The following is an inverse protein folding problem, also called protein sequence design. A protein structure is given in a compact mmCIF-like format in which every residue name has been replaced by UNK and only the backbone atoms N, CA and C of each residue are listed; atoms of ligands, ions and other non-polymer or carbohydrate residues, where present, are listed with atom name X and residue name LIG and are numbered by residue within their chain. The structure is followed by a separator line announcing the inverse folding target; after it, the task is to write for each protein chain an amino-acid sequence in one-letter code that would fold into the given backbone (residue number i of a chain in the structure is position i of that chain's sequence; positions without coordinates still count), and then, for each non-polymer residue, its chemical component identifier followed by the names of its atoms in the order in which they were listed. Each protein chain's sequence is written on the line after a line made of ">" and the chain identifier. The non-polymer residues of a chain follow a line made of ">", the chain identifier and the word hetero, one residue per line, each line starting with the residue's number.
data_IF_772536972512
#
_entry.id   IF_772536972512
#
_cell.length_a   1.000
_cell.length_b   1.000
_cell.length_c   1.000
_cell.angle_alpha   90.00
_cell.angle_beta   90.00
_cell.angle_gamma   90.00
#
_symmetry.space_group_name_H-M   'P 1'
#
loop_
_entity.id
_entity.type
_entity.pdbx_description
1 polymer ?
#
# COMPACT_ATOMS: atom_id res chain seq x y z
N UNK A 1 18.24 2.90 5.41
CA UNK A 1 18.69 4.12 5.61
C UNK A 1 17.90 5.09 5.99
N UNK A 2 18.64 6.47 6.32
CA UNK A 2 17.99 7.95 7.35
C UNK A 2 17.28 9.02 6.12
N UNK A 3 15.69 8.92 6.25
CA UNK A 3 14.93 10.02 5.07
C UNK A 3 15.58 11.43 5.96
N UNK A 4 15.76 12.20 5.34
CA UNK A 4 16.12 13.84 5.54
C UNK A 4 14.57 14.14 6.05
N UNK A 5 13.83 13.98 6.46
CA UNK A 5 12.19 14.55 6.59
C UNK A 5 11.76 14.18 8.16
N UNK A 6 11.22 15.19 8.57
CA UNK A 6 10.64 15.65 9.86
C UNK A 6 9.26 14.21 9.98
N UNK A 7 8.93 14.16 11.54
CA UNK A 7 7.98 12.93 11.52
C UNK A 7 6.39 13.24 10.73
N UNK A 8 6.06 14.84 10.59
CA UNK A 8 4.81 15.25 10.30
C UNK A 8 4.82 15.45 8.59
N UNK A 9 6.12 15.27 7.59
CA UNK A 9 6.46 14.96 6.38
C UNK A 9 6.08 13.45 6.55
N UNK A 10 7.03 13.12 7.06
CA UNK A 10 6.74 11.72 7.32
C UNK A 10 5.27 11.16 7.11
N UNK A 11 4.55 11.07 7.99
CA UNK A 11 3.14 11.11 8.14
C UNK A 11 1.95 11.53 7.48
N UNK A 12 2.44 13.17 6.55
CA UNK A 12 1.27 13.50 6.03
C UNK A 12 1.49 12.95 4.84
N UNK A 13 2.94 12.53 4.29
CA UNK A 13 3.48 11.89 2.79
C UNK A 13 2.90 10.74 2.65
N UNK A 14 2.64 9.84 3.15
CA UNK A 14 2.18 8.27 3.56
C UNK A 14 1.24 8.41 3.30
N UNK A 15 0.77 7.28 2.27
CA UNK A 15 -0.34 7.29 1.12
C UNK A 15 -0.22 5.63 0.97
N UNK A 16 -1.36 5.22 0.24
CA UNK A 16 -1.71 4.27 -0.39
C UNK A 16 -1.14 3.85 -2.01
N UNK A 17 0.09 4.02 -1.92
CA UNK A 17 0.83 4.19 -3.43
C UNK A 17 0.65 2.97 -4.11
N UNK A 18 0.22 3.00 -5.67
CA UNK A 18 -0.08 2.08 -6.54
C UNK A 18 0.53 1.84 -8.15
N UNK A 19 0.71 3.34 -8.46
CA UNK A 19 0.86 3.23 -9.80
C UNK A 19 2.37 3.37 -9.66
N UNK A 20 3.06 4.55 -8.62
CA UNK A 20 4.34 4.67 -8.34
C UNK A 20 5.24 4.18 -8.14
N UNK A 21 4.79 2.55 -8.72
CA UNK A 21 5.83 1.33 -8.11
C UNK A 21 6.78 0.92 -8.80
N UNK A 22 7.86 0.79 -8.72
CA UNK A 22 9.23 -0.12 -9.83
C UNK A 22 9.23 -1.17 -9.98
N UNK A 23 8.11 -1.95 -10.67
CA UNK A 23 7.69 -3.21 -11.00
C UNK A 23 8.24 -4.19 -11.70
N UNK A 24 9.75 -3.45 -12.57
CA UNK A 24 10.63 -3.97 -12.84
C UNK A 24 12.32 -4.32 -11.75
N UNK A 25 11.80 -4.09 -10.48
CA UNK A 25 12.97 -3.61 -9.56
C UNK A 25 12.77 -4.35 -8.17
N UNK A 26 13.77 -5.63 -7.89
CA UNK A 26 13.27 -6.18 -6.66
C UNK A 26 13.02 -5.58 -5.79
N UNK A 27 12.87 -6.01 -4.69
CA UNK A 27 12.92 -5.51 -2.99
C UNK A 27 14.00 -6.37 -2.42
N UNK A 28 15.04 -5.63 -1.76
CA UNK A 28 15.87 -6.04 -0.90
C UNK A 28 15.72 -7.13 0.23
N UNK A 29 16.19 -8.17 0.58
CA UNK A 29 15.33 -8.43 1.90
C UNK A 29 15.71 -7.58 2.69
N UNK A 30 16.84 -7.23 3.33
CA UNK A 30 17.26 -6.59 4.65
C UNK A 30 16.37 -5.60 4.28
N UNK A 31 15.81 -4.61 3.43
CA UNK A 31 14.88 -3.45 3.75
C UNK A 31 13.63 -3.97 4.06
N UNK A 32 12.86 -5.59 3.83
CA UNK A 32 11.87 -5.91 4.24
C UNK A 32 12.01 -5.98 6.03
N UNK A 33 13.37 -6.53 6.22
CA UNK A 33 13.14 -7.08 7.50
C UNK A 33 13.79 -5.40 8.15
N UNK A 34 14.50 -4.67 7.49
CA UNK A 34 14.46 -3.09 8.56
C UNK A 34 13.36 -2.70 8.39
N UNK A 35 12.00 -2.91 7.61
CA UNK A 35 10.57 -2.55 8.07
C UNK A 35 9.94 -2.95 9.16
N UNK A 36 10.05 -4.21 9.45
CA UNK A 36 9.69 -5.82 10.11
C UNK A 36 10.26 -4.73 11.70
N UNK A 37 11.69 -4.47 12.12
CA UNK A 37 12.44 -4.28 12.69
C UNK A 37 11.43 -2.86 13.61
N UNK A 38 11.15 -1.94 12.59
CA UNK A 38 10.27 -0.70 12.85
C UNK A 38 8.79 -1.22 13.12
N UNK A 39 8.66 -2.18 12.42
CA UNK A 39 6.82 -2.80 12.92
C UNK A 39 6.21 -2.57 14.65
N UNK A 40 7.60 -4.17 14.59
CA UNK A 40 7.76 -3.96 16.15
C UNK A 40 7.72 -3.44 17.42
N UNK A 41 7.77 -1.95 16.58
CA UNK A 41 7.73 -1.17 17.97
C UNK A 41 6.28 -0.24 18.25
N UNK A 42 5.65 -1.34 17.65
CA UNK A 42 4.27 -0.43 18.17
C UNK A 42 3.75 -1.61 19.42
N UNK A 43 3.00 -0.66 20.08
CA UNK A 43 2.55 -1.41 21.61
C UNK A 43 1.88 -2.48 21.39
N UNK A 44 1.54 -3.16 22.14
CA UNK A 44 0.72 -4.62 22.24
C UNK A 44 0.03 -5.01 23.77
N UNK A 45 -1.35 -4.67 23.64
CA UNK A 45 -1.77 -5.14 24.74
C UNK A 45 -1.34 -6.61 25.80
N UNK A 46 -0.95 -6.08 26.77
CA UNK A 46 0.32 -6.87 27.41
C UNK A 46 1.40 -7.65 26.90
N UNK A 47 1.80 -6.72 26.24
CA UNK A 47 3.17 -6.82 25.17
C UNK A 47 3.22 -8.16 24.85
N UNK A 48 2.09 -8.43 24.35
CA UNK A 48 1.82 -10.09 23.83
C UNK A 48 2.25 -10.32 22.17
N UNK A 49 2.91 -9.37 21.32
CA UNK A 49 3.47 -9.18 20.39
C UNK A 49 2.78 -10.67 19.04
N UNK A 50 1.72 -10.83 19.06
CA UNK A 50 0.66 -12.10 18.56
C UNK A 50 0.92 -11.69 17.17
N UNK A 51 1.59 -10.68 16.26
CA UNK A 51 1.64 -10.71 14.52
C UNK A 51 2.41 -11.61 14.69
N UNK A 52 2.11 -11.98 13.39
CA UNK A 52 3.19 -12.89 12.59
C UNK A 52 3.09 -12.16 10.90
N UNK A 53 4.39 -12.20 10.47
CA UNK A 53 4.51 -11.39 9.26
C UNK A 53 5.41 -12.55 8.41
N UNK A 54 4.66 -12.71 7.36
CA UNK A 54 5.04 -14.33 6.50
C UNK A 54 4.84 -12.82 5.10
N UNK A 55 6.79 -13.01 4.77
CA UNK A 55 6.87 -12.69 3.82
C UNK A 55 7.15 -13.36 2.58
N UNK A 56 6.14 -13.27 1.49
CA UNK A 56 6.19 -14.05 0.03
C UNK A 56 7.11 -13.53 -1.21
N UNK A 57 8.46 -14.30 -1.11
CA UNK A 57 9.22 -13.97 -1.94
C UNK A 57 9.23 -14.71 -3.55
N UNK A 58 8.43 -15.85 -3.29
CA UNK A 58 8.80 -17.02 -4.46
C UNK A 58 7.55 -16.14 -5.38
N UNK A 59 8.07 -16.59 -6.79
CA UNK A 59 7.36 -15.84 -8.08
C UNK A 59 5.44 -16.61 -7.67
N UNK A 60 5.56 -17.99 -8.22
CA UNK A 60 4.67 -18.85 -7.90
C UNK A 60 3.70 -18.42 -6.82
N UNK A 61 4.12 -18.58 -5.22
CA UNK A 61 3.20 -18.33 -4.03
C UNK A 61 2.34 -16.58 -4.12
N UNK A 62 3.69 -15.59 -4.40
CA UNK A 62 3.16 -14.49 -4.59
C UNK A 62 1.85 -14.79 -5.65
N UNK A 63 2.12 -15.50 -6.98
CA UNK A 63 0.58 -15.09 -7.90
C UNK A 63 -0.56 -15.93 -7.27
N UNK A 64 -0.30 -17.20 -6.45
CA UNK A 64 -0.98 -17.91 -5.70
C UNK A 64 -1.87 -17.14 -5.16
N UNK A 65 -1.40 -16.11 -3.98
CA UNK A 65 -1.86 -15.24 -3.03
C UNK A 65 -2.09 -13.87 -3.69
N UNK A 66 -1.77 -13.10 -5.15
CA UNK A 66 -2.57 -12.24 -5.75
C UNK A 66 -3.55 -12.84 -6.17
N UNK A 67 -4.09 -13.88 -6.73
CA UNK A 67 -5.40 -14.39 -7.53
C UNK A 67 -6.30 -14.52 -6.17
N UNK A 68 -5.97 -14.17 -4.97
CA UNK A 68 -7.19 -14.57 -3.96
C UNK A 68 -7.71 -12.97 -3.99
N UNK A 69 -6.83 -11.67 -4.61
CA UNK A 69 -7.25 -9.80 -4.46
C UNK A 69 -8.55 -9.83 -5.18
N UNK A 70 -8.47 -10.18 -6.41
CA UNK A 70 -9.68 -9.63 -7.06
C UNK A 70 -11.12 -10.32 -6.59
N UNK A 71 -10.65 -12.23 -6.68
CA UNK A 71 -12.22 -12.62 -6.01
C UNK A 71 -12.35 -12.48 -4.73
N UNK A 72 -11.41 -11.53 -3.82
CA UNK A 72 -12.22 -11.75 -2.49
C UNK A 72 -13.10 -9.84 -2.78
N UNK A 73 -12.22 -8.55 -3.94
CA UNK A 73 -12.79 -7.50 -4.16
C UNK A 73 -14.41 -7.20 -4.24
N UNK A 74 -15.14 -8.20 -5.04
CA UNK A 74 -16.81 -7.99 -5.19
C UNK A 74 -17.68 -8.86 -3.84
N UNK A 75 -16.50 -9.63 -3.17
CA UNK A 75 -16.96 -10.11 -1.79
C UNK A 75 -16.93 -9.38 -0.39
N UNK A 76 -16.51 -7.49 -0.84
CA UNK A 76 -16.32 -6.75 -0.08
C UNK A 76 -17.98 -6.16 0.16
N UNK A 77 -18.92 -7.25 0.72
CA UNK A 77 -20.42 -6.95 1.26
C UNK A 77 -20.38 -6.32 2.37
N UNK A 78 -20.33 -4.85 2.31
CA UNK A 78 -20.29 -3.92 2.93
C UNK A 78 -21.71 -3.53 3.41
N UNK A 79 -21.94 -2.16 4.16
CA UNK A 79 -22.85 -2.02 4.80
C UNK A 79 -23.35 -1.03 3.38
N UNK A 80 -24.15 -1.04 3.01
CA UNK A 80 -24.97 0.14 1.75
C UNK A 80 -24.23 1.18 1.97
N UNK A 81 -23.48 2.21 1.32
CA UNK A 81 -23.26 3.19 1.10
C UNK A 81 -23.97 4.37 2.06
N UNK A 82 -23.98 5.26 2.78
CA UNK A 82 -24.93 6.08 3.18
C UNK A 82 -24.67 7.68 2.07
N UNK A 83 -25.39 8.32 1.88
CA UNK A 83 -25.20 9.74 1.00
C UNK A 83 -24.20 10.06 1.46
N UNK A 84 -23.79 10.40 2.91
CA UNK A 84 -22.96 11.00 3.54
C UNK A 84 -21.75 10.47 3.21
N UNK A 85 -21.09 9.00 2.91
CA UNK A 85 -20.21 8.36 2.50
C UNK A 85 -20.07 9.05 0.96
N UNK A 86 -20.72 8.71 -0.05
CA UNK A 86 -20.82 8.93 -1.45
C UNK A 86 -20.31 10.50 -1.14
N UNK A 87 -20.68 11.57 -0.48
CA UNK A 87 -20.49 13.19 -0.61
C UNK A 87 -18.77 12.94 -0.16
N UNK A 88 -18.21 12.30 1.24
CA UNK A 88 -16.65 12.32 1.73
C UNK A 88 -16.15 11.12 0.54
N UNK A 89 -16.15 10.57 0.00
CA UNK A 89 -15.64 10.07 -1.31
C UNK A 89 -15.27 10.56 -2.37
N UNK A 90 -16.13 11.45 -2.30
CA UNK A 90 -16.62 12.80 -3.70
C UNK A 90 -15.83 13.79 -3.29
N UNK A 91 -15.78 13.83 -2.23
CA UNK A 91 -15.48 15.64 -1.68
C UNK A 91 -14.36 16.34 -2.48
N UNK A 92 -13.34 15.71 -3.00
CA UNK A 92 -12.53 16.21 -4.24
C UNK A 92 -13.24 15.57 -5.69
N UNK A 93 -13.31 16.44 -6.44
CA UNK A 93 -13.77 15.69 -7.92
C UNK A 93 -12.86 15.39 -8.20
N UNK A 94 -13.48 14.09 -8.79
CA UNK A 94 -12.20 12.60 -9.24
C UNK A 94 -12.09 11.72 -8.47
N UNK A 95 -12.15 12.30 -7.27
CA UNK A 95 -11.43 11.49 -6.21
C UNK A 95 -11.66 9.66 -6.42
N UNK A 96 -12.95 8.94 -6.41
CA UNK A 96 -13.17 8.31 -6.41
C UNK A 96 -12.62 7.61 -7.57
N UNK A 97 -12.37 8.34 -8.90
CA UNK A 97 -11.89 7.70 -9.88
C UNK A 97 -11.03 6.99 -10.16
N UNK A 98 -9.74 8.01 -9.81
CA UNK A 98 -8.38 7.84 -9.47
C UNK A 98 -8.39 6.92 -8.67
N UNK A 99 -8.91 6.58 -7.46
CA UNK A 99 -8.91 5.52 -6.56
C UNK A 99 -9.22 3.98 -7.21
N UNK A 100 -10.14 4.02 -7.39
CA UNK A 100 -10.47 3.32 -9.01
C UNK A 100 -9.51 2.68 -9.41
N UNK A 101 -9.00 3.63 -9.98
CA UNK A 101 -8.31 3.48 -11.74
C UNK A 101 -6.62 2.79 -11.11
N UNK A 102 -6.67 3.40 -9.67
CA UNK A 102 -5.12 3.02 -8.67
C UNK A 102 -5.83 1.31 -8.73
N UNK A 103 -6.86 1.04 -8.02
CA UNK A 103 -7.10 -0.09 -7.65
C UNK A 103 -7.41 -1.32 -8.52
N UNK A 104 -7.34 -0.74 -9.81
CA UNK A 104 -7.56 -1.62 -11.20
C UNK A 104 -6.05 -1.74 -11.41
N UNK A 105 -5.09 -0.84 -11.42
CA UNK A 105 -3.76 -0.95 -11.47
C UNK A 105 -3.23 -1.97 -10.50
N UNK A 106 -3.40 -2.06 -9.10
CA UNK A 106 -2.72 -2.87 -7.94
C UNK A 106 -3.36 -4.24 -8.89
N UNK A 107 -4.79 -4.56 -9.10
CA UNK A 107 -5.31 -5.72 -9.73
C UNK A 107 -4.39 -6.51 -10.60
N UNK A 108 -4.00 -5.69 -11.69
CA UNK A 108 -3.15 -6.29 -13.09
C UNK A 108 -1.84 -6.93 -12.32
N UNK A 109 -1.09 -5.55 -11.32
CA UNK A 109 -0.12 -6.00 -11.05
C UNK A 109 0.84 -6.41 -9.82
N UNK A 110 -0.51 -6.89 -9.05
CA UNK A 110 0.20 -7.19 -6.95
C UNK A 110 0.84 -8.22 -6.77
N UNK A 111 0.92 -9.01 -8.00
CA UNK A 111 2.25 -10.54 -8.14
C UNK A 111 3.28 -9.88 -8.06
N UNK A 112 3.47 -8.45 -8.63
CA UNK A 112 4.85 -7.79 -8.60
C UNK A 112 5.63 -7.38 -7.62
N UNK A 113 6.58 -8.07 -6.93
CA UNK A 113 7.79 -7.12 -6.21
C UNK A 113 8.30 -5.62 -6.29
N UNK A 114 7.66 -4.50 -6.02
CA UNK A 114 8.18 -3.50 -6.92
C UNK A 114 8.38 -2.39 -5.45
N UNK A 115 9.63 -2.09 -5.24
CA UNK A 115 9.40 -0.95 -4.32
C UNK A 115 9.03 0.27 -5.31
N UNK A 116 8.98 1.16 -3.80
CA UNK A 116 8.11 3.00 -4.00
C UNK A 116 9.41 3.07 -4.98
N UNK A 117 9.07 4.20 -6.37
CA UNK A 117 9.76 4.57 -7.42
C UNK A 117 10.60 6.06 -5.81
N UNK A 118 11.65 6.61 -5.39
CA UNK A 118 12.26 7.21 -4.76
C UNK A 118 11.50 8.84 -5.10
N UNK A 119 11.32 9.83 -4.21
CA UNK A 119 10.88 10.77 -4.15
C UNK A 119 11.32 11.52 -5.09
N UNK A 120 12.43 11.86 -4.81
CA UNK A 120 12.94 12.31 -6.21
C UNK A 120 13.66 11.96 -7.53
N UNK A 121 13.32 10.89 -7.88
CA UNK A 121 12.38 10.39 -8.68
C UNK A 121 10.87 10.41 -9.64
N UNK A 122 9.92 11.11 -8.69
CA UNK A 122 8.85 11.48 -9.04
C UNK A 122 8.80 12.55 -9.29
N UNK A 123 8.95 13.19 -10.42
CA UNK A 123 8.51 14.43 -11.29
C UNK A 123 7.72 15.30 -11.11
N UNK A 124 6.26 14.81 -10.26
CA UNK A 124 5.26 15.45 -10.11
C UNK A 124 4.83 15.27 -8.90
N UNK A 125 5.40 15.74 -7.70
CA UNK A 125 4.55 15.31 -6.05
C UNK A 125 3.38 16.58 -6.16
N UNK A 126 3.64 17.95 -6.20
CA UNK A 126 3.22 18.97 -6.11
C UNK A 126 1.86 18.84 -6.87
N UNK A 127 1.50 18.16 -7.86
CA UNK A 127 0.50 17.74 -8.58
C UNK A 127 -0.29 16.55 -8.30
N UNK A 128 -1.21 16.60 -7.52
CA UNK A 128 -2.04 15.30 -7.26
C UNK A 128 -3.51 15.68 -8.06
#
# INVERSE_FOLDING_TARGET
>A
MTLDLTPDELLSTTRAVRKRLGLTRPVPRELIEECVDRAVQAPTGRNRQRWHFLVVTEPEQRRAVADIFPRATPLATGQPLTERDVWRMNYHRGSTERVFDGLRHLAENIHRPAPRIPREEVLHWDRW
#
